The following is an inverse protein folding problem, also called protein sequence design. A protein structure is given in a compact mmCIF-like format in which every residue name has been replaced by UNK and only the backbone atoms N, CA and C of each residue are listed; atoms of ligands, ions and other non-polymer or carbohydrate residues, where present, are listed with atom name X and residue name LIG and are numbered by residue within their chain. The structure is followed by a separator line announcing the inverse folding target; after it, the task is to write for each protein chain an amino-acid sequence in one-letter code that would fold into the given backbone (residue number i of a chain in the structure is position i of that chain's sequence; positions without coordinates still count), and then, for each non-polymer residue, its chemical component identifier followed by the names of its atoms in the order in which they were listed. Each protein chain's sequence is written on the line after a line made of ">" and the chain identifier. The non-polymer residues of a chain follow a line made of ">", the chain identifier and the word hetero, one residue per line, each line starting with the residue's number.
data_IF_958766605073
#
_entry.id   IF_958766605073
#
_cell.length_a   1.000
_cell.length_b   1.000
_cell.length_c   1.000
_cell.angle_alpha   90.00
_cell.angle_beta   90.00
_cell.angle_gamma   90.00
#
_symmetry.space_group_name_H-M   'P 1'
#
loop_
_entity.id
_entity.type
_entity.pdbx_description
1 polymer ?
#
# COMPACT_ATOMS: atom_id res chain seq x y z
N UNK A 1 -46.82 -10.80 -3.17
CA UNK A 1 -46.13 -9.88 -2.05
C UNK A 1 -45.65 -10.15 -0.86
N UNK A 2 -46.47 -11.26 -0.10
CA UNK A 2 -45.54 -11.89 1.15
C UNK A 2 -44.34 -12.61 1.03
N UNK A 3 -44.25 -13.26 -0.02
CA UNK A 3 -43.01 -13.91 -0.58
C UNK A 3 -41.45 -13.11 -0.89
N UNK A 4 -42.53 -12.02 -1.60
CA UNK A 4 -41.14 -10.93 -1.57
C UNK A 4 -40.42 -10.50 -0.43
N UNK A 5 -40.93 -10.13 0.21
CA UNK A 5 -41.11 -9.61 1.63
C UNK A 5 -39.85 -10.60 2.47
N UNK A 6 -40.12 -11.97 2.08
CA UNK A 6 -39.72 -12.46 2.91
C UNK A 6 -38.10 -13.38 2.64
N UNK A 7 -37.86 -13.13 1.47
CA UNK A 7 -36.58 -12.86 0.78
C UNK A 7 -36.04 -11.73 1.02
N UNK A 8 -36.18 -10.62 0.26
CA UNK A 8 -35.57 -9.48 0.97
C UNK A 8 -35.21 -9.19 2.44
N UNK A 9 -36.25 -10.10 3.70
CA UNK A 9 -35.53 -10.27 5.06
C UNK A 9 -34.78 -10.99 5.04
N UNK A 10 -34.74 -12.17 4.64
CA UNK A 10 -33.05 -12.98 4.70
C UNK A 10 -32.76 -12.60 3.93
N UNK A 11 -32.33 -12.23 2.88
CA UNK A 11 -31.28 -11.39 2.64
C UNK A 11 -30.90 -10.41 3.44
N UNK A 12 -31.35 -9.41 4.42
CA UNK A 12 -31.09 -8.61 5.21
C UNK A 12 -30.40 -9.35 6.41
N UNK A 13 -31.00 -10.51 7.09
CA UNK A 13 -30.39 -11.36 7.89
C UNK A 13 -29.33 -11.90 7.77
N UNK A 14 -28.80 -12.28 6.28
CA UNK A 14 -27.61 -12.98 6.79
C UNK A 14 -26.37 -11.90 6.24
N UNK A 15 -27.01 -10.41 6.17
CA UNK A 15 -26.18 -9.41 6.47
C UNK A 15 -25.97 -9.26 7.92
N UNK A 16 -26.60 -9.91 8.97
CA UNK A 16 -26.23 -9.34 10.27
C UNK A 16 -25.18 -9.96 11.15
N UNK A 17 -24.50 -11.16 10.78
CA UNK A 17 -23.59 -12.44 11.13
C UNK A 17 -22.12 -12.05 10.27
N UNK A 18 -21.95 -10.99 9.96
CA UNK A 18 -19.96 -10.97 9.84
C UNK A 18 -19.83 -10.69 11.22
N UNK A 19 -17.81 -11.33 11.42
CA UNK A 19 -17.19 -11.14 12.22
C UNK A 19 -17.06 -10.13 12.29
N UNK A 20 -16.51 -9.12 13.46
CA UNK A 20 -15.64 -7.83 13.75
C UNK A 20 -14.75 -8.08 12.58
N UNK A 21 -14.78 -6.49 12.63
CA UNK A 21 -13.85 -5.61 11.23
C UNK A 21 -12.57 -5.85 11.73
N UNK A 22 -11.59 -6.84 11.19
CA UNK A 22 -10.17 -7.11 11.83
C UNK A 22 -9.56 -6.02 11.11
N UNK A 23 -8.50 -5.37 11.61
CA UNK A 23 -7.79 -4.34 10.88
C UNK A 23 -6.94 -4.47 9.79
N UNK A 24 -7.34 -3.34 8.52
CA UNK A 24 -6.92 -4.02 7.37
C UNK A 24 -6.05 -3.03 6.78
N UNK A 25 -4.69 -3.49 5.68
CA UNK A 25 -3.92 -2.24 5.78
C UNK A 25 -4.18 -1.87 4.23
N UNK A 26 -4.96 -2.39 3.60
CA UNK A 26 -5.97 -1.17 2.16
C UNK A 26 -7.04 -0.87 2.85
N UNK A 27 -7.30 0.51 2.48
CA UNK A 27 -6.70 1.08 1.66
C UNK A 27 -5.68 1.94 1.72
N UNK A 28 -5.20 1.88 3.34
CA UNK A 28 -3.66 2.53 3.88
C UNK A 28 -2.59 1.53 2.92
N UNK A 29 -1.31 2.28 3.34
CA UNK A 29 -0.32 1.76 3.19
C UNK A 29 0.86 2.23 4.13
N UNK A 30 0.63 2.69 5.03
CA UNK A 30 0.92 2.57 6.35
C UNK A 30 1.09 0.88 7.42
N UNK A 31 1.82 0.72 7.49
CA UNK A 31 1.72 -1.37 8.29
C UNK A 31 1.54 -0.55 9.80
N UNK A 32 0.55 -1.77 9.84
CA UNK A 32 0.34 -1.94 11.22
C UNK A 32 1.45 -2.62 11.80
N UNK A 33 0.92 -3.18 13.43
CA UNK A 33 1.73 -4.49 13.99
C UNK A 33 0.75 -5.41 14.33
N UNK A 34 -0.03 -5.38 13.71
CA UNK A 34 -1.17 -6.63 13.76
C UNK A 34 -0.28 -7.96 13.11
N UNK A 35 -0.24 -9.47 13.78
CA UNK A 35 0.00 -10.20 12.46
C UNK A 35 -1.10 -11.11 11.98
N UNK A 36 -0.91 -11.09 10.77
CA UNK A 36 -2.14 -12.37 10.09
C UNK A 36 -2.11 -13.46 11.03
N UNK A 37 -3.30 -13.99 11.78
CA UNK A 37 -3.30 -15.57 12.18
C UNK A 37 -2.12 -16.74 11.33
N UNK A 38 -1.22 -17.31 11.88
CA UNK A 38 -0.49 -18.65 11.80
C UNK A 38 -1.76 -19.50 10.49
N UNK A 39 -0.80 -19.72 9.60
CA UNK A 39 -1.41 -20.56 8.43
C UNK A 39 -2.75 -19.91 7.63
N UNK A 40 -2.56 -18.66 7.59
CA UNK A 40 -3.96 -17.64 6.99
C UNK A 40 -3.23 -17.02 6.02
N UNK A 41 -3.41 -16.91 4.93
CA UNK A 41 -3.34 -16.10 3.71
C UNK A 41 -4.40 -14.58 3.41
N UNK A 42 -3.72 -13.67 3.98
CA UNK A 42 -4.81 -12.69 3.36
C UNK A 42 -4.25 -11.99 2.01
N UNK A 43 -5.35 -12.22 1.20
CA UNK A 43 -4.88 -11.16 -0.16
C UNK A 43 -5.73 -9.79 -0.54
N UNK A 44 -5.00 -8.95 -0.72
CA UNK A 44 -5.12 -7.71 -1.15
C UNK A 44 -5.75 -7.80 -2.47
N UNK A 45 -6.19 -7.12 -3.26
CA UNK A 45 -6.32 -7.03 -4.81
C UNK A 45 -6.70 -5.43 -5.12
N UNK A 46 -6.16 -4.90 -5.53
CA UNK A 46 -6.97 -2.69 -6.26
C UNK A 46 -6.78 -2.39 -7.63
N UNK A 47 -7.24 -1.58 -7.57
CA UNK A 47 -6.99 -0.31 -8.79
C UNK A 47 -6.77 0.29 -7.66
N UNK A 48 -5.64 1.71 -8.62
CA UNK A 48 -5.52 3.04 -8.21
C UNK A 48 -5.49 3.87 -9.48
N UNK A 49 -5.97 5.05 -9.18
CA UNK A 49 -6.38 6.06 -10.36
C UNK A 49 -5.16 7.12 -9.47
N UNK A 50 -4.44 8.01 -10.39
CA UNK A 50 -3.48 9.13 -9.85
C UNK A 50 -3.43 9.80 -11.06
N UNK A 51 -3.70 11.32 -10.92
CA UNK A 51 -3.67 12.32 -11.85
C UNK A 51 -2.31 12.96 -11.84
N UNK A 52 -2.06 13.88 -12.34
CA UNK A 52 -1.22 14.36 -13.09
C UNK A 52 0.47 14.03 -12.45
N UNK A 53 1.00 12.26 -12.12
CA UNK A 53 1.92 11.69 -11.66
C UNK A 53 3.02 12.21 -12.56
N UNK A 54 4.26 12.75 -11.56
CA UNK A 54 5.57 13.07 -12.45
C UNK A 54 6.56 11.73 -12.11
N UNK A 55 7.45 11.39 -13.44
CA UNK A 55 8.74 10.73 -13.15
C UNK A 55 9.68 11.48 -13.61
N UNK A 56 10.31 11.96 -12.70
CA UNK A 56 11.30 12.65 -13.35
C UNK A 56 12.79 11.98 -13.68
N UNK A 57 12.92 10.34 -13.34
CA UNK A 57 13.66 9.75 -14.56
C UNK A 57 14.02 9.70 -15.59
N UNK A 58 12.48 9.63 -16.32
CA UNK A 58 12.05 9.63 -17.87
C UNK A 58 11.70 11.25 -18.29
N UNK A 59 11.22 12.13 -17.40
CA UNK A 59 10.71 13.27 -17.68
C UNK A 59 9.06 13.06 -18.16
N UNK A 60 8.32 11.63 -17.85
CA UNK A 60 7.24 12.20 -18.02
C UNK A 60 6.28 12.20 -17.25
N UNK A 61 5.13 12.75 -17.44
CA UNK A 61 4.20 13.61 -16.32
C UNK A 61 2.60 12.59 -17.35
N UNK A 62 1.65 12.54 -16.46
CA UNK A 62 0.50 11.97 -16.91
C UNK A 62 -0.34 11.59 -15.70
N UNK A 63 -1.49 10.55 -16.50
CA UNK A 63 -2.70 10.26 -15.53
C UNK A 63 -2.36 8.60 -14.85
N UNK A 64 -1.76 8.26 -14.30
CA UNK A 64 -1.62 6.34 -13.93
C UNK A 64 -2.92 5.74 -13.64
N UNK A 65 -2.71 4.85 -14.24
CA UNK A 65 -3.93 3.30 -13.50
C UNK A 65 -3.32 2.47 -13.57
N UNK A 66 -3.07 1.99 -12.22
CA UNK A 66 -2.73 0.66 -11.91
C UNK A 66 -3.35 -0.51 -11.75
N UNK A 67 -3.22 -1.34 -12.79
CA UNK A 67 -4.30 -2.66 -11.96
C UNK A 67 -3.17 -3.77 -11.46
N UNK A 68 -4.31 -4.48 -10.74
CA UNK A 68 -4.02 -5.65 -9.49
C UNK A 68 -2.81 -5.03 -8.64
N UNK A 69 -2.89 -3.83 -7.63
CA UNK A 69 -2.16 -3.35 -6.47
C UNK A 69 -2.62 -4.74 -5.55
N UNK A 70 -1.61 -5.36 -5.18
CA UNK A 70 -1.88 -6.60 -4.76
C UNK A 70 -0.84 -6.28 -3.40
N UNK A 71 -1.49 -7.11 -2.52
CA UNK A 71 -1.13 -6.88 -0.92
C UNK A 71 -1.35 -8.36 -0.33
N UNK A 72 -0.12 -8.84 -0.50
CA UNK A 72 -0.22 -10.70 -0.07
C UNK A 72 0.43 -11.04 1.45
N UNK A 73 -0.47 -11.26 2.42
CA UNK A 73 0.42 -11.43 3.89
C UNK A 73 -0.27 -12.95 4.47
N UNK A 74 0.99 -13.53 5.08
CA UNK A 74 1.11 -14.69 5.24
C UNK A 74 1.46 -14.76 6.71
N UNK A 75 0.83 -15.28 7.69
CA UNK A 75 1.39 -15.67 9.11
C UNK A 75 2.06 -16.81 9.09
N UNK A 76 3.24 -16.72 9.22
CA UNK A 76 4.19 -18.18 9.72
C UNK A 76 4.71 -18.25 10.80
N UNK A 77 3.88 -17.49 11.75
CA UNK A 77 4.41 -18.24 12.63
C UNK A 77 3.30 -17.06 14.01
N UNK A 78 3.41 -16.74 15.53
CA UNK A 78 2.43 -16.36 16.18
C UNK A 78 3.30 -14.85 16.50
N UNK A 79 4.42 -14.49 15.99
CA UNK A 79 4.83 -13.03 15.56
C UNK A 79 5.72 -12.85 14.91
N UNK A 80 5.43 -13.84 13.50
CA UNK A 80 6.19 -13.29 12.38
C UNK A 80 4.66 -13.68 10.56
N UNK A 81 5.48 -12.23 10.00
CA UNK A 81 4.39 -12.41 9.33
C UNK A 81 5.42 -12.13 7.49
N UNK A 82 5.03 -12.47 6.66
CA UNK A 82 5.65 -12.88 5.31
C UNK A 82 4.92 -11.83 4.32
N UNK A 83 4.97 -10.45 3.78
CA UNK A 83 4.10 -10.15 2.60
C UNK A 83 4.96 -9.69 1.52
N UNK A 84 3.99 -10.16 0.55
CA UNK A 84 4.40 -9.70 -0.96
C UNK A 84 3.27 -8.51 -1.43
N UNK A 85 4.28 -7.14 -1.91
CA UNK A 85 3.79 -6.26 -2.44
C UNK A 85 3.94 -5.68 -3.75
N UNK A 86 2.85 -5.18 -4.48
CA UNK A 86 3.65 -5.02 -6.20
C UNK A 86 2.09 -5.00 -6.48
N UNK A 87 2.27 -4.05 -7.97
CA UNK A 87 1.17 -3.43 -8.85
C UNK A 87 1.40 -4.60 -10.53
N UNK A 88 0.32 -5.31 -10.43
CA UNK A 88 0.84 -6.27 -11.89
C UNK A 88 0.75 -5.39 -12.88
N UNK A 89 0.06 -4.46 -13.11
CA UNK A 89 0.40 -3.55 -14.57
C UNK A 89 0.18 -1.97 -14.24
N UNK A 90 0.98 -1.29 -13.99
CA UNK A 90 0.59 0.50 -14.52
C UNK A 90 0.49 0.61 -16.08
N UNK A 91 -0.41 1.70 -16.36
CA UNK A 91 -0.50 2.53 -17.48
C UNK A 91 -0.63 3.70 -17.30
N UNK A 92 0.05 4.74 -18.06
CA UNK A 92 0.62 6.44 -18.07
C UNK A 92 -0.52 6.53 -19.36
N UNK A 93 -1.54 7.54 -19.45
CA UNK A 93 -1.58 8.69 -20.14
C UNK A 93 -0.41 9.66 -20.26
N UNK A 94 0.19 9.73 -20.78
CA UNK A 94 1.33 10.73 -21.10
C UNK A 94 0.72 12.28 -21.57
N UNK A 95 0.43 12.84 -20.70
CA UNK A 95 -0.09 14.59 -20.34
C UNK A 95 1.31 14.97 -20.59
N UNK A 96 2.67 14.73 -20.35
CA UNK A 96 3.54 15.94 -20.76
C UNK A 96 4.76 15.03 -20.57
N UNK A 97 6.02 16.07 -21.26
CA UNK A 97 7.48 15.52 -21.14
C UNK A 97 8.63 16.10 -21.11
N UNK A 98 9.23 16.03 -20.41
CA UNK A 98 10.65 16.98 -20.27
C UNK A 98 11.78 16.51 -20.04
N UNK A 99 12.93 16.98 -20.96
CA UNK A 99 14.71 16.43 -21.13
C UNK A 99 14.74 15.66 -19.91
N UNK A 100 14.99 14.59 -19.98
CA UNK A 100 15.25 13.85 -18.35
C UNK A 100 16.78 12.45 -18.91
N UNK A 101 17.45 12.16 -17.68
CA UNK A 101 18.36 10.94 -17.97
C UNK A 101 18.21 9.77 -18.71
N UNK A 102 17.10 9.17 -18.91
CA UNK A 102 16.13 8.44 -19.70
C UNK A 102 15.41 8.70 -20.19
N UNK A 103 15.85 8.92 -22.16
CA UNK A 103 14.46 8.86 -23.07
C UNK A 103 13.74 7.57 -23.00
N UNK A 104 12.41 7.55 -22.77
CA UNK A 104 11.37 6.57 -22.80
C UNK A 104 11.04 6.08 -23.88
N UNK A 105 10.80 4.75 -24.06
CA UNK A 105 10.13 4.22 -25.82
C UNK A 105 8.53 4.23 -25.11
N UNK A 106 7.84 5.05 -25.50
CA UNK A 106 6.07 4.82 -25.28
C UNK A 106 5.77 3.65 -26.29
N UNK A 107 4.87 3.17 -25.52
CA UNK A 107 4.07 1.97 -26.16
C UNK A 107 2.99 2.56 -26.95
N UNK A 108 2.54 3.62 -27.17
CA UNK A 108 1.04 3.99 -28.15
C UNK A 108 1.93 5.50 -28.28
N UNK A 109 1.02 6.07 -28.81
CA UNK A 109 0.96 7.67 -29.39
C UNK A 109 1.55 8.41 -28.16
N UNK A 110 0.21 8.32 -27.22
CA UNK A 110 1.05 9.08 -25.96
C UNK A 110 0.38 8.20 -24.81
N UNK A 111 0.85 7.45 -24.65
CA UNK A 111 0.65 6.51 -23.76
C UNK A 111 2.07 5.57 -23.31
N UNK A 112 2.42 4.73 -22.28
CA UNK A 112 2.79 4.12 -21.71
C UNK A 112 2.76 2.76 -20.77
N UNK A 113 2.96 1.99 -20.63
CA UNK A 113 2.70 0.51 -19.55
C UNK A 113 4.18 -0.06 -19.26
N UNK A 114 3.62 -0.77 -17.81
CA UNK A 114 5.10 -1.26 -17.44
C UNK A 114 4.17 -2.54 -16.27
N UNK A 115 5.08 -3.27 -15.72
CA UNK A 115 4.66 -4.28 -14.51
C UNK A 115 4.48 -2.95 -13.78
N UNK A 116 4.44 -3.10 -12.24
CA UNK A 116 4.83 -2.84 -11.27
C UNK A 116 5.80 -3.30 -10.69
N UNK A 117 6.92 -2.33 -10.07
CA UNK A 117 7.82 -2.97 -8.83
C UNK A 117 7.40 -3.72 -8.28
N UNK A 118 7.90 -5.11 -7.57
CA UNK A 118 7.49 -6.32 -6.58
C UNK A 118 8.71 -5.90 -4.93
N UNK A 119 7.74 -6.06 -3.92
CA UNK A 119 8.33 -5.91 -2.87
C UNK A 119 7.86 -7.37 -1.92
N UNK A 120 9.53 -7.39 -1.46
CA UNK A 120 8.94 -8.94 -0.09
C UNK A 120 9.60 -8.30 1.60
N UNK A 121 8.69 -8.27 2.33
CA UNK A 121 8.66 -8.20 3.59
C UNK A 121 8.35 -9.02 4.71
N UNK A 122 9.41 -9.03 5.40
CA UNK A 122 8.85 -10.14 7.02
C UNK A 122 8.63 -8.56 7.99
N UNK A 123 7.65 -8.54 8.43
CA UNK A 123 7.24 -8.10 10.12
C UNK A 123 7.36 -9.08 11.17
N UNK A 124 7.86 -8.82 12.31
CA UNK A 124 8.08 -9.28 13.62
C UNK A 124 7.48 -8.64 14.39
N UNK A 125 6.46 -9.11 15.44
CA UNK A 125 6.03 -8.46 16.23
C UNK A 125 6.81 -8.78 17.55
N UNK A 126 7.74 -7.53 18.00
CA UNK A 126 8.32 -7.09 19.47
C UNK A 126 7.94 -7.37 20.37
N UNK A 127 6.52 -6.94 20.63
CA UNK A 127 5.55 -6.63 21.16
C UNK A 127 4.07 -6.24 21.51
N UNK A 128 3.42 -7.28 21.74
CA UNK A 128 1.95 -7.45 21.92
C UNK A 128 1.65 -5.97 22.96
N UNK A 129 0.27 -5.29 22.20
CA UNK A 129 -0.62 -3.99 22.56
C UNK A 129 -0.92 -4.74 24.26
N UNK A 130 -0.83 -4.18 25.15
CA UNK A 130 -1.25 -4.39 26.45
C UNK A 130 -1.09 -2.62 27.28
N UNK A 131 -0.81 -2.77 28.23
CA UNK A 131 -1.13 -1.21 29.12
C UNK A 131 0.18 -0.16 27.95
N UNK A 132 1.18 -0.51 27.71
CA UNK A 132 2.27 0.19 26.54
C UNK A 132 1.73 0.00 24.93
N UNK A 133 1.77 0.35 23.91
CA UNK A 133 1.64 0.22 22.75
C UNK A 133 2.30 -1.26 22.38
N UNK A 134 1.81 -2.09 21.26
CA UNK A 134 2.13 -2.72 20.62
C UNK A 134 3.82 -2.02 19.66
N UNK A 135 4.78 -3.15 19.61
CA UNK A 135 5.76 -2.53 18.93
C UNK A 135 5.92 -3.80 17.87
N UNK A 136 6.18 -3.57 16.25
CA UNK A 136 6.91 -4.25 15.39
C UNK A 136 7.93 -3.19 14.37
N UNK A 137 8.35 -4.65 14.18
CA UNK A 137 9.64 -4.83 13.32
C UNK A 137 9.68 -4.73 11.90
N UNK A 138 9.72 -4.26 10.94
CA UNK A 138 9.71 -4.43 9.64
C UNK A 138 10.55 -4.30 8.54
N UNK A 139 11.06 -4.96 7.70
CA UNK A 139 12.30 -4.88 7.01
C UNK A 139 11.65 -5.77 5.90
N UNK A 140 12.19 -4.99 4.61
CA UNK A 140 12.14 -6.10 3.16
C UNK A 140 13.24 -4.95 2.22
N UNK A 141 12.91 -5.67 1.07
CA UNK A 141 13.57 -5.36 -0.49
C UNK A 141 12.08 -5.19 -1.34
N UNK A 142 12.20 -3.63 -2.48
CA UNK A 142 12.18 -3.67 -3.61
C UNK A 142 13.08 -4.49 -4.44
N UNK A 143 12.34 -5.26 -5.55
CA UNK A 143 12.60 -6.50 -6.94
C UNK A 143 12.54 -5.58 -7.62
N UNK A 144 13.62 -5.23 -8.68
CA UNK A 144 13.65 -4.25 -9.52
C UNK A 144 12.92 -4.91 -11.30
N UNK A 145 11.66 -5.15 -10.68
CA UNK A 145 10.73 -5.92 -12.32
C UNK A 145 10.73 -4.76 -13.40
N UNK A 146 9.96 -3.65 -12.70
CA UNK A 146 10.04 -2.15 -14.15
C UNK A 146 11.12 -2.52 -15.28
N UNK A 147 10.56 -2.38 -16.65
CA UNK A 147 11.48 -1.85 -17.94
C UNK A 147 11.84 -0.42 -17.37
N UNK A 148 13.32 0.29 -17.44
CA UNK A 148 13.13 1.73 -17.43
C UNK A 148 13.21 2.27 -18.54
N UNK A 149 13.28 1.68 -19.51
CA UNK A 149 13.22 2.20 -20.87
C UNK A 149 11.88 2.42 -21.15
N UNK A 150 10.62 1.87 -20.48
CA UNK A 150 9.48 2.52 -20.09
C UNK A 150 9.16 3.61 -19.79
N UNK A 151 9.72 4.31 -18.55
CA UNK A 151 9.42 5.13 -18.33
C UNK A 151 9.09 5.30 -16.90
N UNK A 152 8.43 4.64 -16.19
CA UNK A 152 7.69 4.12 -15.35
C UNK A 152 8.31 3.49 -13.92
N UNK A 153 9.20 3.19 -14.36
CA UNK A 153 10.24 2.72 -12.68
C UNK A 153 11.59 3.16 -13.08
N UNK A 154 12.14 2.60 -11.78
CA UNK A 154 13.85 2.81 -11.76
C UNK A 154 15.16 1.86 -11.87
N UNK A 155 13.90 0.60 -11.81
CA UNK A 155 14.93 -0.42 -12.69
C UNK A 155 15.52 -0.83 -11.28
N UNK A 156 15.48 -0.61 -10.14
CA UNK A 156 16.57 -0.24 -8.78
C UNK A 156 16.18 -1.38 -7.58
N UNK A 157 16.97 -2.23 -7.14
CA UNK A 157 16.86 -2.59 -5.78
C UNK A 157 16.92 -1.47 -4.46
N UNK A 158 15.65 -1.50 -3.75
CA UNK A 158 16.14 -0.36 -2.29
C UNK A 158 15.68 -1.84 -1.58
N UNK A 159 16.47 -1.51 -0.11
CA UNK A 159 16.31 -1.99 0.85
C UNK A 159 15.71 -0.90 1.91
N UNK A 160 15.08 -1.25 2.79
CA UNK A 160 14.16 -0.73 3.83
C UNK A 160 13.71 -1.46 5.15
N UNK A 161 13.90 -0.67 6.01
CA UNK A 161 13.68 -1.28 7.48
C UNK A 161 13.02 -0.34 8.58
N UNK A 162 11.92 -0.50 9.20
CA UNK A 162 10.90 0.48 10.00
C UNK A 162 10.67 -0.39 11.43
N UNK A 163 10.62 0.66 11.87
CA UNK A 163 9.95 0.31 13.35
C UNK A 163 8.13 1.30 13.14
N UNK A 164 7.26 0.03 14.13
CA UNK A 164 5.86 -0.03 13.73
C UNK A 164 5.79 0.00 15.10
N UNK A 165 4.60 1.26 15.75
CA UNK A 165 3.78 1.16 16.75
C UNK A 165 2.29 1.23 16.63
N UNK A 166 1.70 0.83 17.02
CA UNK A 166 0.02 0.57 16.87
C UNK A 166 -0.70 0.81 18.70
N UNK A 167 -1.39 1.34 19.22
CA UNK A 167 -2.27 1.40 20.30
C UNK A 167 -4.14 2.00 19.71
N UNK A 168 -4.85 0.78 20.95
CA UNK A 168 -6.20 1.44 20.98
C UNK A 168 -6.29 2.68 22.15
N UNK A 169 -6.92 3.18 21.68
CA UNK A 169 -7.88 4.44 21.94
C UNK A 169 -9.18 4.61 21.83
N UNK A 170 -9.85 3.62 23.28
CA UNK A 170 -11.09 3.04 23.23
C UNK A 170 -11.55 2.16 21.66
N UNK A 171 -12.35 3.10 20.82
CA UNK A 171 -12.87 2.73 20.00
C UNK A 171 -11.73 3.38 18.39
N UNK A 172 -10.72 3.76 18.70
CA UNK A 172 -9.76 4.63 17.81
C UNK A 172 -8.31 3.25 17.39
N UNK A 173 -8.47 2.87 16.36
CA UNK A 173 -6.82 2.64 16.20
C UNK A 173 -6.20 3.51 15.79
N UNK A 174 -5.02 3.71 16.64
CA UNK A 174 -3.67 5.02 15.90
C UNK A 174 -2.17 3.71 15.76
N UNK A 175 -1.95 3.95 14.71
CA UNK A 175 -0.45 3.31 14.44
C UNK A 175 0.35 4.26 13.41
N UNK A 176 1.45 3.90 13.43
CA UNK A 176 2.36 4.34 12.41
C UNK A 176 3.82 3.88 12.31
N UNK A 177 4.36 4.68 11.34
CA UNK A 177 5.81 3.72 11.03
C UNK A 177 7.21 4.51 10.98
N UNK A 178 8.03 4.33 11.30
CA UNK A 178 9.33 5.46 11.10
C UNK A 178 10.55 4.18 11.07
N UNK A 179 11.62 4.74 9.74
CA UNK A 179 12.44 3.50 9.59
C UNK A 179 13.23 4.48 8.56
N UNK A 180 14.13 3.58 7.87
CA UNK A 180 15.17 3.79 6.39
C UNK A 180 14.87 3.12 5.49
N UNK A 181 14.76 4.02 4.45
CA UNK A 181 15.43 3.45 3.19
C UNK A 181 16.53 3.31 2.21
N UNK A 182 16.90 2.63 2.21
CA UNK A 182 18.48 2.84 1.12
C UNK A 182 18.38 2.47 -0.49
N UNK A 183 17.98 3.36 -1.18
CA UNK A 183 17.39 3.80 -2.10
C UNK A 183 18.97 3.87 -3.39
N UNK A 184 18.48 2.85 -4.12
CA UNK A 184 19.54 3.05 -5.28
C UNK A 184 19.53 4.01 -6.22
N UNK A 185 19.76 4.85 -7.28
CA UNK A 185 19.80 5.94 -8.19
C UNK A 185 20.61 5.04 -9.53
N UNK A 186 19.40 5.06 -9.79
CA UNK A 186 19.50 4.15 -11.66
C UNK A 186 20.66 5.07 -12.45
N UNK A 187 20.86 6.22 -12.11
CA UNK A 187 21.26 7.37 -13.15
C UNK A 187 23.11 7.68 -12.51
N UNK A 188 23.44 6.76 -11.46
CA UNK A 188 24.51 7.17 -10.89
C UNK A 188 25.23 5.67 -10.12
N UNK A 189 26.26 5.04 -10.96
CA UNK A 189 26.63 3.66 -10.50
C UNK A 189 27.03 4.09 -9.18
N UNK A 190 26.62 2.87 -8.01
CA UNK A 190 27.19 2.76 -6.66
C UNK A 190 26.74 4.19 -5.84
N UNK A 191 25.77 4.81 -6.64
CA UNK A 191 24.98 6.02 -5.58
C UNK A 191 23.79 5.73 -4.90
N UNK A 192 23.62 5.67 -3.42
CA UNK A 192 22.77 5.60 -2.74
C UNK A 192 21.72 6.74 -2.48
N UNK A 193 20.76 6.98 -1.84
CA UNK A 193 20.18 7.79 -1.30
C UNK A 193 19.50 7.35 0.28
N UNK A 194 19.92 7.40 1.08
CA UNK A 194 19.15 7.02 2.56
C UNK A 194 17.88 7.79 2.49
N UNK A 195 16.72 7.53 2.88
CA UNK A 195 15.49 8.59 2.69
C UNK A 195 14.98 8.19 4.22
N UNK A 196 14.25 9.01 4.88
CA UNK A 196 13.27 8.96 5.81
C UNK A 196 12.24 8.25 5.35
N UNK A 197 11.89 6.94 6.46
CA UNK A 197 10.23 6.43 5.85
C UNK A 197 9.54 7.04 7.28
N UNK A 198 8.21 7.32 6.74
CA UNK A 198 7.32 7.74 7.73
C UNK A 198 5.94 7.62 7.24
N UNK A 199 5.29 7.49 8.26
CA UNK A 199 3.77 7.19 8.18
C UNK A 199 2.62 7.11 9.63
N UNK A 200 1.95 7.75 9.61
CA UNK A 200 0.69 7.64 10.41
C UNK A 200 -0.35 7.38 10.06
N UNK A 201 -0.93 6.63 10.86
CA UNK A 201 -2.57 6.63 10.00
C UNK A 201 -3.73 5.79 11.95
N UNK A 202 -5.20 6.65 11.31
CA UNK A 202 -6.15 6.70 12.08
C UNK A 202 -7.07 5.76 11.51
N UNK A 203 -7.98 4.52 12.49
CA UNK A 203 -9.05 3.24 11.75
C UNK A 203 -10.13 3.79 13.25
N UNK A 204 -11.45 3.90 12.87
CA UNK A 204 -12.40 4.30 13.21
C UNK A 204 -13.59 3.32 13.18
N UNK A 205 -13.93 2.43 13.70
CA UNK A 205 -14.94 1.32 13.61
C UNK A 205 -16.09 2.36 13.85
N UNK A 206 -17.61 2.90 12.96
CA UNK A 206 -18.72 3.22 12.88
C UNK A 206 -19.37 2.45 13.08
N UNK A 207 -19.70 1.26 12.52
CA UNK A 207 -20.51 0.36 12.50
C UNK A 207 -19.39 -1.09 12.84
N UNK A 208 -19.80 -2.71 13.13
CA UNK A 208 -19.57 -3.37 12.92
C UNK A 208 -19.08 -4.24 11.55
N UNK A 209 -19.28 -3.25 10.76
CA UNK A 209 -18.88 -3.75 9.05
C UNK A 209 -18.50 -2.50 8.36
N UNK A 210 -18.31 -1.21 9.11
CA UNK A 210 -18.16 0.09 8.51
C UNK A 210 -17.07 0.39 9.37
N UNK A 211 -15.89 0.86 8.45
CA UNK A 211 -14.88 1.37 9.12
C UNK A 211 -14.14 2.91 8.73
N UNK A 212 -13.79 3.90 9.18
CA UNK A 212 -13.54 4.87 8.51
C UNK A 212 -11.85 4.99 8.67
N UNK A 213 -11.23 5.52 7.78
CA UNK A 213 -10.05 5.59 7.85
C UNK A 213 -9.00 6.83 7.38
N UNK A 214 -7.73 7.26 7.54
CA UNK A 214 -6.90 8.17 6.90
C UNK A 214 -5.28 7.97 7.54
N UNK A 215 -4.70 8.52 6.51
CA UNK A 215 -3.31 8.73 6.91
C UNK A 215 -2.65 9.47 5.97
N UNK A 216 -0.99 9.55 6.37
CA UNK A 216 0.12 10.21 5.52
C UNK A 216 0.94 9.49 5.89
N UNK A 217 1.56 9.07 4.66
CA UNK A 217 3.00 7.96 4.71
C UNK A 217 3.55 8.59 3.71
N UNK A 218 4.70 8.00 3.80
CA UNK A 218 6.19 8.35 2.31
C UNK A 218 7.40 8.21 2.97
N UNK A 219 8.44 8.65 1.99
CA UNK A 219 9.78 8.85 2.27
C UNK A 219 10.03 10.05 2.17
N UNK A 220 11.16 10.75 2.73
CA UNK A 220 11.94 11.96 3.04
C UNK A 220 13.90 12.02 2.76
N UNK A 221 13.48 12.84 1.42
CA UNK A 221 15.11 12.68 0.83
C UNK A 221 15.44 14.15 2.16
N UNK A 222 16.74 14.11 3.17
CA UNK A 222 17.24 15.69 2.96
C UNK A 222 17.61 15.79 2.28
N UNK A 223 18.44 15.07 1.26
CA UNK A 223 19.71 15.71 0.69
C UNK A 223 19.33 16.42 -0.54
N UNK A 224 19.90 17.58 -0.97
CA UNK A 224 19.90 18.76 -2.18
C UNK A 224 21.12 17.96 -2.53
N UNK A 225 20.67 16.79 -4.00
CA UNK A 225 21.99 16.76 -3.80
C UNK A 225 22.04 17.15 -5.76
N UNK A 226 23.45 17.26 -6.05
CA UNK A 226 23.99 18.11 -7.13
C UNK A 226 24.97 17.46 -8.18
N UNK A 227 24.86 16.75 -8.82
CA UNK A 227 23.58 16.06 -9.46
C UNK A 227 22.44 15.76 -8.63
N UNK A 228 21.04 15.69 -9.17
CA UNK A 228 20.39 14.93 -8.80
C UNK A 228 20.40 13.34 -8.89
N UNK A 229 20.16 12.79 -7.77
CA UNK A 229 19.69 11.19 -7.76
C UNK A 229 18.46 10.66 -8.22
N UNK A 230 18.37 10.49 -9.35
CA UNK A 230 17.05 10.40 -9.66
C UNK A 230 16.62 9.23 -9.22
N UNK A 231 14.80 9.09 -8.83
CA UNK A 231 14.43 7.55 -8.35
C UNK A 231 14.70 7.59 -7.26
N UNK A 232 15.23 8.56 -6.30
CA UNK A 232 15.23 8.67 -4.90
C UNK A 232 14.67 10.32 -4.13
N UNK A 233 13.85 10.93 -5.23
CA UNK A 233 12.95 11.85 -4.64
C UNK A 233 11.76 11.54 -3.24
N UNK A 234 11.60 12.83 -2.47
CA UNK A 234 10.78 12.84 -1.50
C UNK A 234 9.51 12.31 -2.31
N UNK A 235 8.91 11.16 -1.56
CA UNK A 235 7.21 10.79 -1.88
C UNK A 235 6.80 10.52 -0.86
N UNK A 236 5.43 11.32 -0.98
CA UNK A 236 4.20 11.07 0.03
C UNK A 236 2.53 11.34 -0.44
N UNK A 237 1.80 10.70 0.00
CA UNK A 237 0.34 10.80 0.04
C UNK A 237 -0.40 10.84 1.43
N UNK A 238 -1.81 11.61 1.32
CA UNK A 238 -2.48 11.67 2.28
C UNK A 238 -3.54 10.28 1.49
N UNK A 239 -3.93 9.81 2.37
CA UNK A 239 -5.43 8.95 2.16
C UNK A 239 -6.72 8.84 2.95
N UNK A 240 -7.45 9.04 2.44
CA UNK A 240 -8.66 8.91 3.74
C UNK A 240 -9.92 8.64 3.19
N UNK A 241 -10.48 7.15 3.48
CA UNK A 241 -11.88 6.14 3.27
C UNK A 241 -12.50 5.49 3.67
N UNK A 242 -12.92 4.09 3.64
CA UNK A 242 -13.76 3.58 4.31
C UNK A 242 -13.57 2.06 3.65
N UNK A 243 -13.63 1.34 4.97
CA UNK A 243 -13.94 -0.24 4.53
C UNK A 243 -15.20 -1.02 4.58
N UNK A 244 -16.04 -1.54 4.15
CA UNK A 244 -16.82 -2.48 4.32
C UNK A 244 -16.63 -3.53 4.10
N UNK A 245 -17.16 -4.54 5.55
CA UNK A 245 -17.12 -6.03 5.65
C UNK A 245 -18.55 -6.70 5.20
N UNK A 246 -18.36 -7.72 4.21
CA UNK A 246 -19.68 -8.50 3.66
C UNK A 246 -19.49 -9.85 2.84
N UNK A 247 -19.87 -10.08 3.66
CA UNK A 247 -19.92 -12.05 2.72
C UNK A 247 -18.65 -12.42 2.83
N UNK A 248 -17.78 -12.58 3.65
CA UNK A 248 -16.49 -12.45 3.93
C UNK A 248 -15.51 -11.95 3.15
N UNK A 249 -15.51 -10.82 2.39
CA UNK A 249 -15.03 -9.68 1.93
C UNK A 249 -15.15 -8.64 2.68
N UNK A 250 -14.18 -8.00 2.11
CA UNK A 250 -13.74 -6.69 3.05
C UNK A 250 -13.56 -5.50 2.11
N UNK A 251 -14.11 -4.54 1.79
CA UNK A 251 -14.47 -3.22 0.48
C UNK A 251 -13.76 -2.41 1.08
N UNK A 252 -12.69 -1.64 -0.16
CA UNK A 252 -11.82 -0.24 1.01
C UNK A 252 -12.20 0.14 -0.42
N UNK A 253 -12.52 2.15 -0.36
CA UNK A 253 -12.26 2.71 -1.65
C UNK A 253 -11.58 4.11 -0.55
N UNK A 254 -10.52 4.65 -1.28
CA UNK A 254 -10.29 5.81 -0.76
C UNK A 254 -9.88 7.05 -1.84
N UNK A 255 -10.10 8.06 -1.01
CA UNK A 255 -9.51 9.07 -1.83
C UNK A 255 -7.70 9.68 -1.38
N UNK A 256 -7.31 10.03 -2.38
CA UNK A 256 -5.51 9.87 -2.32
C UNK A 256 -4.95 11.39 -2.89
N UNK A 257 -4.47 12.24 -2.24
CA UNK A 257 -3.71 13.43 -2.37
C UNK A 257 -2.36 13.23 -2.34
N UNK A 258 -1.27 13.64 -2.89
CA UNK A 258 0.10 13.77 -2.80
C UNK A 258 0.62 15.16 -2.32
N UNK A 259 1.44 14.94 -1.55
CA UNK A 259 2.05 15.77 0.03
C UNK A 259 3.54 16.30 -1.01
N UNK A 260 4.23 15.82 -2.11
CA UNK A 260 5.33 16.63 -2.50
C UNK A 260 4.60 16.55 -4.20
N UNK A 261 6.17 17.76 -4.63
CA UNK A 261 5.44 18.33 -6.24
C UNK A 261 5.64 17.56 -7.58
N UNK A 262 6.19 15.86 -7.09
CA UNK A 262 6.35 14.78 -7.85
C UNK A 262 5.28 13.77 -7.62
N UNK A 263 4.48 13.71 -6.77
CA UNK A 263 2.94 13.00 -6.56
C UNK A 263 2.15 13.47 -6.95
N UNK A 264 1.32 12.27 -7.40
CA UNK A 264 0.04 12.80 -7.78
C UNK A 264 -0.99 14.12 -7.37
N UNK A 265 -1.66 15.18 -8.03
CA UNK A 265 -2.26 15.92 -7.63
C UNK A 265 -3.49 15.55 -6.63
N UNK A 266 -4.09 14.07 -7.16
CA UNK A 266 -5.26 14.02 -7.09
C UNK A 266 -5.56 12.60 -7.23
N UNK A 267 -6.30 11.69 -6.46
CA UNK A 267 -6.33 9.87 -7.06
C UNK A 267 -7.35 9.29 -6.40
N UNK A 268 -7.83 8.32 -6.35
CA UNK A 268 -8.68 7.08 -5.68
C UNK A 268 -8.00 6.20 -5.81
N UNK A 269 -8.68 5.30 -4.95
CA UNK A 269 -7.66 3.56 -4.82
C UNK A 269 -9.08 3.29 -4.26
N UNK A 270 -9.36 1.44 -5.10
CA UNK A 270 -10.89 0.77 -4.72
C UNK A 270 -10.10 -0.67 -4.31
N UNK A 271 -10.79 -1.64 -3.81
CA UNK A 271 -9.99 -2.62 -3.71
C UNK A 271 -11.19 -3.35 -2.92
N UNK A 272 -10.04 -4.69 -2.70
CA UNK A 272 -10.93 -5.97 -2.37
C UNK A 272 -9.71 -6.71 -1.19
N UNK A 273 -10.48 -7.03 -0.30
CA UNK A 273 -9.60 -8.29 0.40
C UNK A 273 -10.24 -9.75 0.93
N UNK A 274 -9.50 -10.47 1.23
CA UNK A 274 -9.92 -12.11 1.91
C UNK A 274 -9.02 -12.78 2.14
N UNK A 275 -9.34 -13.55 3.63
CA UNK A 275 -8.50 -14.66 4.29
C UNK A 275 -9.29 -15.68 3.64
N UNK A 276 -7.59 -16.66 3.35
CA UNK A 276 -7.56 -17.61 2.86
C UNK A 276 -7.01 -18.58 3.98
N UNK A 277 -7.83 -19.57 4.33
CA UNK A 277 -7.26 -20.21 5.12
C UNK A 277 -6.23 -21.47 4.45
N UNK A 278 -4.96 -21.53 4.73
CA UNK A 278 -3.86 -22.65 3.78
C UNK A 278 -3.48 -23.73 4.47
N UNK A 279 -3.17 -23.91 5.75
CA UNK A 279 -3.26 -24.69 6.59
C UNK A 279 -3.40 -24.70 8.22
N UNK A 280 -3.51 -25.35 8.99
CA UNK A 280 -3.56 -25.08 10.10
C UNK A 280 -5.36 -25.89 10.93
N UNK A 281 -5.38 -26.70 11.71
CA UNK A 281 -6.61 -27.68 11.89
C UNK A 281 -7.28 -26.93 12.83
N UNK A 282 -8.63 -26.97 12.39
CA UNK A 282 -9.91 -26.03 13.02
C UNK A 282 -9.38 -26.88 14.58
N UNK A 283 -9.03 -26.69 15.83
CA UNK A 283 -9.67 -27.00 16.80
C UNK A 283 -11.05 -27.30 17.11
N UNK A 284 -11.68 -28.10 17.32
CA UNK A 284 -13.21 -28.11 17.76
C UNK A 284 -13.76 -27.06 18.47
#
# INVERSE_FOLDING_TARGET
>A
MKRTVILLGIFLAVWFAAPPVRAQNRPLQTPDADIVPTGILRVQGGFDFLQNMDYPLSGLSGDLTSYGVLNMRMGVGRRVEVQLQGTVQNFLQVNGQVPAPVTPVLTGANSTHDVGDFSLWTKLLLRREHRAPAVAFRFGFLMPNTNQARGLGNNATNVYASLILQKHIGRLKAFGDSGIGILQSPNAKFSQNDELLYGGALVYPLTSRVSVMGEVSGRYSSRKLTPALYGTESRGEGRMGLVVSGGGFEWDVAAIAGVYPNDPSTGFTFGVSRDLRLFGRQRP
#
